data_IF_137914390769
#
_entry.id   IF_137914390769
#
_cell.length_a   1.000
_cell.length_b   1.000
_cell.length_c   1.000
_cell.angle_alpha   90.00
_cell.angle_beta   90.00
_cell.angle_gamma   90.00
#
_symmetry.space_group_name_H-M   'P 1'
#
loop_
_entity.id
_entity.type
_entity.pdbx_description
1 polymer ?
#
# COMPACT_ATOMS: atom_id res chain seq x y z
N UNK A 1 -45.42 -29.68 -38.21
CA UNK A 1 -45.47 -28.29 -37.71
C UNK A 1 -44.69 -27.03 -38.73
N UNK A 2 -44.92 -26.69 -38.94
CA UNK A 2 -44.51 -25.23 -39.98
C UNK A 2 -43.39 -24.86 -39.11
N UNK A 3 -42.47 -24.40 -40.54
CA UNK A 3 -41.88 -23.07 -40.59
C UNK A 3 -41.48 -22.13 -39.17
N UNK A 4 -42.99 -21.38 -39.27
CA UNK A 4 -43.44 -20.56 -38.53
C UNK A 4 -44.01 -20.40 -37.37
N UNK A 5 -44.08 -22.04 -36.83
CA UNK A 5 -44.44 -22.06 -35.62
C UNK A 5 -43.04 -22.56 -34.85
N UNK A 6 -41.86 -22.86 -35.55
CA UNK A 6 -40.76 -23.07 -34.66
C UNK A 6 -40.01 -21.68 -34.89
N UNK A 7 -40.22 -20.68 -35.31
CA UNK A 7 -39.88 -19.42 -35.61
C UNK A 7 -40.41 -18.76 -34.10
N UNK A 8 -41.75 -18.93 -34.51
CA UNK A 8 -43.09 -18.14 -33.20
C UNK A 8 -42.18 -18.83 -31.66
N UNK A 9 -41.78 -20.55 -32.05
CA UNK A 9 -40.81 -20.36 -30.07
C UNK A 9 -40.08 -20.34 -30.10
N UNK A 10 -38.96 -19.70 -30.80
CA UNK A 10 -37.40 -19.30 -30.84
C UNK A 10 -37.61 -18.27 -30.74
N UNK A 11 -38.59 -17.13 -31.11
CA UNK A 11 -39.01 -15.73 -30.90
C UNK A 11 -39.36 -15.67 -29.45
N UNK A 12 -40.13 -16.16 -28.98
CA UNK A 12 -40.71 -16.42 -27.71
C UNK A 12 -39.76 -16.88 -26.26
N UNK A 13 -39.13 -17.73 -26.90
CA UNK A 13 -38.16 -18.32 -25.95
C UNK A 13 -37.19 -17.00 -25.78
N UNK A 14 -36.60 -16.37 -26.85
CA UNK A 14 -35.52 -15.30 -27.08
C UNK A 14 -36.42 -14.04 -26.17
N UNK A 15 -37.36 -13.71 -26.12
CA UNK A 15 -38.01 -12.99 -25.45
C UNK A 15 -38.21 -12.68 -23.64
N UNK A 16 -38.21 -14.32 -23.42
CA UNK A 16 -38.05 -14.92 -22.14
C UNK A 16 -37.00 -14.46 -21.51
N UNK A 17 -36.09 -14.78 -22.20
CA UNK A 17 -34.32 -14.80 -21.79
C UNK A 17 -33.97 -13.03 -21.81
N UNK A 18 -34.61 -12.52 -22.39
CA UNK A 18 -34.05 -10.76 -22.83
C UNK A 18 -34.79 -10.17 -21.59
N UNK A 19 -36.25 -10.61 -21.16
CA UNK A 19 -36.81 -9.82 -19.75
C UNK A 19 -36.27 -10.68 -18.58
N UNK A 20 -35.55 -11.78 -18.65
CA UNK A 20 -35.00 -12.41 -17.18
C UNK A 20 -33.76 -11.50 -17.54
N UNK A 21 -32.93 -11.49 -18.17
CA UNK A 21 -31.84 -10.30 -18.57
C UNK A 21 -31.99 -9.14 -18.11
N UNK A 22 -33.20 -8.55 -18.30
CA UNK A 22 -33.24 -7.40 -17.87
C UNK A 22 -33.75 -7.16 -16.68
N UNK A 23 -34.16 -8.38 -15.98
CA UNK A 23 -34.61 -8.06 -14.65
C UNK A 23 -33.28 -8.59 -13.85
N UNK A 24 -32.14 -9.33 -13.92
CA UNK A 24 -31.12 -9.52 -13.38
C UNK A 24 -29.76 -8.08 -13.26
N UNK A 25 -30.54 -7.90 -14.91
CA UNK A 25 -29.19 -6.31 -14.60
C UNK A 25 -30.22 -5.32 -13.75
N UNK A 26 -31.51 -4.99 -13.47
CA UNK A 26 -32.06 -4.09 -12.65
C UNK A 26 -32.03 -4.44 -11.46
N UNK A 27 -31.68 -5.24 -10.80
CA UNK A 27 -31.21 -6.00 -9.64
C UNK A 27 -29.25 -5.59 -9.69
N UNK A 28 -29.09 -5.74 -10.38
CA UNK A 28 -27.45 -5.57 -10.14
C UNK A 28 -26.91 -4.20 -10.45
N UNK A 29 -28.12 -3.31 -11.21
CA UNK A 29 -28.28 -1.71 -11.18
C UNK A 29 -28.38 -1.08 -9.32
N UNK A 30 -29.53 -1.78 -9.04
CA UNK A 30 -30.61 -1.02 -7.95
C UNK A 30 -28.97 -1.43 -6.70
N UNK A 31 -28.50 -2.64 -6.99
CA UNK A 31 -27.71 -3.06 -5.62
C UNK A 31 -26.62 -1.97 -5.83
N UNK A 32 -25.94 -2.12 -6.91
CA UNK A 32 -24.73 -1.03 -7.07
C UNK A 32 -25.11 0.46 -6.55
N UNK A 33 -26.68 1.02 -6.93
CA UNK A 33 -26.68 2.35 -6.39
C UNK A 33 -27.27 2.03 -4.27
N UNK A 34 -27.57 0.82 -4.35
CA UNK A 34 -28.15 1.07 -2.78
C UNK A 34 -26.36 1.14 -1.93
N UNK A 35 -25.43 0.71 -3.14
CA UNK A 35 -24.37 -0.04 -2.33
C UNK A 35 -23.55 2.05 -2.12
N UNK A 36 -23.90 2.17 -3.37
CA UNK A 36 -23.44 3.62 -3.56
C UNK A 36 -23.65 5.04 -2.48
N UNK A 37 -25.03 4.61 -2.17
CA UNK A 37 -26.03 5.52 -1.53
C UNK A 37 -25.61 5.31 0.23
N UNK A 38 -25.47 3.70 0.53
CA UNK A 38 -24.70 3.43 1.75
C UNK A 38 -23.56 3.90 2.42
N UNK A 39 -22.65 3.75 1.10
CA UNK A 39 -21.26 4.41 1.31
C UNK A 39 -21.16 5.81 1.46
N UNK A 40 -22.26 6.64 1.30
CA UNK A 40 -22.83 8.41 1.02
C UNK A 40 -23.21 8.09 2.33
N UNK A 41 -24.21 7.21 2.87
CA UNK A 41 -24.68 7.84 3.58
C UNK A 41 -23.84 7.58 5.42
N UNK A 42 -22.96 6.40 5.07
CA UNK A 42 -21.63 5.99 6.41
C UNK A 42 -21.22 7.58 6.15
N UNK A 43 -20.94 7.97 5.22
CA UNK A 43 -19.65 8.91 5.12
C UNK A 43 -19.88 10.36 5.91
N UNK A 44 -21.58 10.87 5.49
CA UNK A 44 -22.10 11.72 5.67
C UNK A 44 -22.77 11.85 7.15
N UNK A 45 -22.72 10.71 7.43
CA UNK A 45 -23.34 10.11 9.35
C UNK A 45 -21.99 10.59 9.99
N UNK A 46 -20.58 10.08 9.46
CA UNK A 46 -19.55 10.15 10.28
C UNK A 46 -19.17 11.14 10.52
N UNK A 47 -18.73 12.21 9.28
CA UNK A 47 -18.47 13.00 9.24
C UNK A 47 -19.51 14.36 9.61
N UNK A 48 -20.74 14.20 9.51
CA UNK A 48 -21.58 15.11 9.99
C UNK A 48 -21.94 14.47 11.46
N UNK A 49 -21.43 13.83 12.39
CA UNK A 49 -21.59 13.35 13.54
C UNK A 49 -20.54 13.52 14.45
N UNK A 50 -19.32 13.43 13.59
CA UNK A 50 -18.02 14.36 14.47
C UNK A 50 -18.47 16.25 14.15
N UNK A 51 -18.34 16.62 13.24
CA UNK A 51 -18.71 18.02 12.92
C UNK A 51 -19.76 18.51 13.64
N UNK A 52 -20.66 17.93 14.15
CA UNK A 52 -21.97 18.05 14.71
C UNK A 52 -21.65 18.05 16.27
N UNK A 53 -21.03 16.70 16.67
CA UNK A 53 -20.55 16.94 17.98
C UNK A 53 -19.34 17.42 18.55
N UNK A 54 -18.67 17.94 17.35
CA UNK A 54 -17.30 19.27 17.88
C UNK A 54 -17.96 20.66 18.03
N UNK A 55 -18.89 21.01 17.31
CA UNK A 55 -19.68 22.47 17.31
C UNK A 55 -20.70 22.31 18.67
N UNK A 56 -21.27 21.03 19.05
CA UNK A 56 -22.18 21.30 20.64
C UNK A 56 -21.45 20.91 21.43
N UNK A 57 -20.37 21.09 21.48
CA UNK A 57 -19.11 20.39 22.83
C UNK A 57 -18.89 18.94 23.08
N UNK A 58 -19.91 18.27 22.38
CA UNK A 58 -19.92 17.04 22.90
C UNK A 58 -18.49 16.12 22.83
N UNK A 59 -17.58 16.69 21.88
CA UNK A 59 -16.40 16.09 21.14
C UNK A 59 -15.32 17.50 21.19
N UNK A 60 -14.23 17.32 22.55
CA UNK A 60 -13.44 18.60 22.58
C UNK A 60 -12.53 19.22 21.61
N UNK A 61 -12.53 20.12 20.68
CA UNK A 61 -12.41 19.98 19.33
C UNK A 61 -10.72 21.03 19.63
N UNK A 62 -10.60 20.99 20.56
CA UNK A 62 -8.69 21.04 21.17
C UNK A 62 -7.68 19.63 20.76
N UNK A 63 -8.74 18.54 21.16
CA UNK A 63 -8.23 17.57 20.23
C UNK A 63 -8.58 16.60 19.70
N UNK A 64 -9.73 17.12 18.37
CA UNK A 64 -10.47 16.09 17.60
C UNK A 64 -10.60 17.20 16.65
N UNK A 65 -10.44 18.50 16.45
CA UNK A 65 -10.55 19.34 15.66
C UNK A 65 -12.28 19.28 14.75
N UNK A 66 -12.54 19.77 13.94
CA UNK A 66 -13.55 18.97 13.16
C UNK A 66 -13.17 19.19 11.74
N UNK A 67 -14.34 18.54 10.70
CA UNK A 67 -13.97 18.39 9.79
C UNK A 67 -13.84 19.85 8.98
N UNK A 68 -14.63 20.89 9.34
CA UNK A 68 -14.88 22.05 8.59
C UNK A 68 -13.18 22.82 8.49
N UNK A 69 -12.64 22.31 9.52
CA UNK A 69 -11.26 23.25 10.23
C UNK A 69 -10.12 22.62 9.27
N UNK A 70 -10.30 21.07 9.38
CA UNK A 70 -9.06 20.66 8.43
C UNK A 70 -9.32 21.19 7.13
N UNK A 71 -10.50 20.82 6.62
CA UNK A 71 -10.46 21.47 5.17
C UNK A 71 -9.70 22.92 4.92
N UNK A 72 -10.46 23.76 5.98
CA UNK A 72 -9.42 25.09 5.73
C UNK A 72 -7.99 24.92 6.06
N UNK A 73 -7.74 24.08 7.06
CA UNK A 73 -6.12 24.26 6.82
C UNK A 73 -5.76 23.85 5.58
N UNK A 74 -6.02 22.51 5.21
CA UNK A 74 -5.42 21.89 4.21
C UNK A 74 -5.67 23.49 2.45
N UNK A 75 -6.40 23.59 2.42
CA UNK A 75 -6.59 24.74 1.89
C UNK A 75 -5.52 26.09 1.94
N UNK A 76 -6.02 26.49 3.06
CA UNK A 76 -4.81 27.44 3.50
C UNK A 76 -3.36 27.28 3.24
N UNK A 77 -2.94 25.81 3.47
CA UNK A 77 -1.54 25.13 3.25
C UNK A 77 -1.30 25.06 1.83
N UNK A 78 -2.63 25.14 0.81
CA UNK A 78 -2.62 24.53 -0.57
C UNK A 78 -2.38 26.04 -1.43
N UNK A 79 -2.87 27.19 -0.56
CA UNK A 79 -2.82 28.81 -1.54
C UNK A 79 -1.82 29.12 -0.97
N UNK A 80 -1.48 29.31 0.66
CA UNK A 80 -1.07 30.24 1.21
C UNK A 80 0.51 29.51 1.28
N UNK A 81 0.37 28.29 1.61
CA UNK A 81 1.69 27.42 2.08
C UNK A 81 1.96 26.93 3.46
N UNK A 82 2.82 26.41 3.37
CA UNK A 82 3.36 25.75 5.27
C UNK A 82 4.14 27.25 5.94
N UNK A 83 4.81 26.53 7.45
CA UNK A 83 5.23 27.67 8.00
C UNK A 83 6.97 27.10 7.38
N UNK A 84 6.97 25.87 6.56
CA UNK A 84 8.13 25.17 5.66
C UNK A 84 8.19 25.28 4.16
N UNK A 85 7.22 26.55 3.70
CA UNK A 85 7.00 26.65 2.43
C UNK A 85 6.24 25.80 1.63
N UNK A 86 6.10 25.94 0.32
CA UNK A 86 4.63 25.25 -0.22
C UNK A 86 4.33 24.02 0.24
N UNK A 87 3.54 23.29 0.09
CA UNK A 87 2.53 22.30 0.51
C UNK A 87 3.64 21.07 -0.76
N UNK A 88 3.23 21.56 -1.62
CA UNK A 88 3.46 20.62 -2.91
C UNK A 88 5.16 20.01 -2.60
N UNK A 89 6.27 21.14 -1.83
CA UNK A 89 7.92 20.07 -1.79
C UNK A 89 7.87 19.78 -0.44
N UNK A 90 7.04 19.85 0.29
CA UNK A 90 6.79 18.68 1.91
C UNK A 90 6.32 17.36 0.91
N UNK A 91 5.08 17.21 0.18
CA UNK A 91 4.83 16.00 -0.39
C UNK A 91 5.73 15.32 -1.29
N UNK A 92 6.31 15.99 -2.03
CA UNK A 92 7.50 15.43 -3.06
C UNK A 92 8.60 15.18 -2.33
N UNK A 93 9.55 15.73 -1.06
CA UNK A 93 10.39 15.24 -0.27
C UNK A 93 9.67 13.68 0.20
N UNK A 94 9.07 13.78 1.17
CA UNK A 94 7.96 12.60 1.53
C UNK A 94 8.19 11.61 0.54
N UNK A 95 7.81 11.66 -0.74
CA UNK A 95 7.61 10.87 -1.95
C UNK A 95 9.09 10.44 -2.37
N UNK A 96 10.01 11.21 -2.47
CA UNK A 96 11.01 10.93 -2.80
C UNK A 96 12.12 9.72 -1.49
N UNK A 97 12.05 10.72 -0.10
CA UNK A 97 12.39 9.12 0.42
C UNK A 97 11.81 7.91 0.42
N UNK A 98 10.73 7.87 0.42
CA UNK A 98 9.75 6.66 0.47
C UNK A 98 10.11 5.68 -0.93
N UNK A 99 10.26 6.86 -1.80
CA UNK A 99 10.59 5.59 -3.28
C UNK A 99 12.09 5.31 -3.24
N UNK A 100 12.84 6.31 -2.73
CA UNK A 100 14.57 5.40 -2.38
C UNK A 100 14.35 4.57 -1.74
N UNK A 101 13.69 4.52 -0.34
CA UNK A 101 13.38 3.43 0.52
C UNK A 101 13.16 2.56 0.05
N UNK A 102 12.29 2.45 -0.69
CA UNK A 102 11.24 1.15 -0.88
C UNK A 102 11.85 0.24 -2.19
N UNK A 103 13.05 1.52 -3.21
CA UNK A 103 13.73 0.55 -4.15
C UNK A 103 14.80 -0.10 -3.40
N UNK A 104 15.28 0.30 -3.08
CA UNK A 104 16.98 0.06 -2.07
C UNK A 104 16.54 -0.92 -1.04
N UNK A 105 15.45 -1.12 -0.08
CA UNK A 105 14.94 -1.67 0.56
C UNK A 105 14.56 -3.25 0.02
N UNK A 106 13.56 -2.91 -0.99
CA UNK A 106 13.29 -3.94 -2.07
C UNK A 106 14.32 -4.56 -2.61
N UNK A 107 15.07 -4.27 -3.34
CA UNK A 107 16.01 -5.13 -3.82
C UNK A 107 17.20 -5.43 -2.96
N UNK A 108 17.16 -4.91 -1.92
CA UNK A 108 18.19 -5.66 -0.66
C UNK A 108 17.37 -6.81 -0.18
N UNK A 109 15.92 -7.07 -0.17
CA UNK A 109 15.27 -7.64 0.31
C UNK A 109 15.19 -8.92 -0.14
N UNK A 110 15.06 -8.86 -1.31
CA UNK A 110 14.88 -9.84 -2.47
C UNK A 110 16.08 -10.30 -2.68
N UNK A 111 17.35 -9.97 -2.83
CA UNK A 111 18.32 -10.22 -3.02
C UNK A 111 18.94 -10.99 -1.80
N UNK A 112 18.66 -10.91 -0.42
CA UNK A 112 18.98 -11.39 0.67
C UNK A 112 17.76 -12.65 1.20
N UNK A 113 16.89 -12.23 0.71
CA UNK A 113 15.77 -13.22 1.38
C UNK A 113 15.71 -14.79 0.02
N UNK A 114 16.39 -14.38 -1.37
CA UNK A 114 17.02 -15.42 -1.98
C UNK A 114 18.06 -16.22 -1.71
N UNK A 115 18.93 -15.54 -1.60
CA UNK A 115 20.26 -16.26 -0.94
C UNK A 115 20.34 -17.01 0.23
N UNK A 116 19.62 -16.40 1.52
CA UNK A 116 19.24 -17.10 2.73
C UNK A 116 18.31 -17.89 2.71
N UNK A 117 17.21 -17.75 1.29
CA UNK A 117 16.10 -18.83 1.51
C UNK A 117 16.54 -20.23 0.55
N UNK A 118 17.27 -19.70 -0.36
CA UNK A 118 17.89 -21.45 -1.50
C UNK A 118 19.38 -21.75 -0.62
N UNK A 119 19.96 -21.50 0.38
CA UNK A 119 20.79 -22.10 1.38
C UNK A 119 20.94 -22.74 2.61
N UNK A 120 20.46 -23.90 2.69
CA UNK A 120 19.93 -24.02 4.41
C UNK A 120 20.80 -24.31 5.21
N UNK A 121 22.67 -24.34 5.03
CA UNK A 121 23.44 -24.22 5.68
C UNK A 121 23.29 -22.45 6.21
N UNK A 122 23.35 -21.65 5.35
CA UNK A 122 23.09 -19.97 5.41
C UNK A 122 21.84 -19.71 6.40
N UNK A 123 20.71 -20.36 5.62
CA UNK A 123 19.75 -20.11 6.56
C UNK A 123 19.59 -20.29 8.04
N UNK A 124 20.01 -22.12 8.61
CA UNK A 124 20.13 -22.64 9.29
C UNK A 124 21.34 -21.45 10.79
N UNK A 125 22.38 -21.13 10.30
CA UNK A 125 23.40 -20.03 10.58
C UNK A 125 22.54 -18.59 10.74
N UNK A 126 21.36 -18.65 9.73
CA UNK A 126 21.07 -16.67 10.02
C UNK A 126 20.14 -16.73 10.91
N UNK A 127 19.30 -17.99 11.03
CA UNK A 127 18.01 -18.36 12.14
C UNK A 127 17.74 -17.67 12.99
N UNK A 128 18.76 -17.81 13.90
CA UNK A 128 18.85 -16.61 14.95
C UNK A 128 19.48 -15.09 14.84
N UNK A 129 19.98 -15.07 14.12
CA UNK A 129 19.89 -13.30 13.81
C UNK A 129 18.97 -12.31 12.78
N UNK A 130 18.30 -13.72 12.68
CA UNK A 130 16.93 -12.85 11.91
C UNK A 130 16.05 -12.87 12.95
N UNK A 131 15.94 -14.03 14.04
CA UNK A 131 15.15 -13.42 14.98
C UNK A 131 15.07 -12.50 16.08
N UNK A 132 16.65 -12.44 16.28
CA UNK A 132 17.22 -11.28 16.99
C UNK A 132 16.69 -9.42 16.43
N UNK A 133 16.64 -9.92 14.95
CA UNK A 133 16.55 -8.28 14.09
C UNK A 133 15.27 -8.29 13.71
N UNK A 134 14.50 -8.98 14.05
CA UNK A 134 12.83 -9.33 14.05
C UNK A 134 12.32 -9.20 14.89
N UNK A 135 12.67 -9.49 16.36
CA UNK A 135 12.36 -8.67 17.82
C UNK A 135 12.75 -7.47 18.01
N UNK A 136 13.77 -6.26 16.99
CA UNK A 136 14.09 -5.28 17.47
C UNK A 136 12.68 -4.10 16.61
N UNK A 137 12.43 -3.34 17.42
CA UNK A 137 11.60 -2.12 17.26
C UNK A 137 12.29 -1.07 15.92
N UNK A 138 11.81 -1.57 14.89
CA UNK A 138 12.36 -0.78 13.78
C UNK A 138 12.35 0.93 13.64
N UNK A 139 10.72 1.32 14.43
CA UNK A 139 10.90 2.86 14.47
C UNK A 139 12.00 3.00 14.82
N UNK A 140 12.11 2.53 16.20
CA UNK A 140 13.38 3.58 17.10
C UNK A 140 15.06 3.51 16.54
N UNK A 141 15.04 3.34 15.48
CA UNK A 141 16.12 3.10 14.71
C UNK A 141 16.23 3.98 14.22
N UNK A 142 15.25 4.99 13.83
CA UNK A 142 15.18 6.51 13.17
C UNK A 142 16.09 7.49 14.01
N UNK A 143 15.87 7.58 15.44
CA UNK A 143 16.78 8.31 16.26
C UNK A 143 17.84 7.74 16.06
N UNK A 144 18.48 6.86 15.79
CA UNK A 144 19.48 6.49 15.87
C UNK A 144 20.18 7.05 14.23
N UNK A 145 19.59 6.48 13.34
CA UNK A 145 19.65 7.42 11.82
C UNK A 145 19.89 8.62 12.02
N UNK A 146 19.13 9.27 13.18
CA UNK A 146 19.06 11.16 13.09
C UNK A 146 20.93 11.14 13.39
N UNK A 147 21.11 10.78 14.68
CA UNK A 147 22.50 10.88 15.38
C UNK A 147 23.17 10.52 13.99
N UNK A 148 23.26 9.42 13.63
CA UNK A 148 24.11 8.90 12.58
C UNK A 148 24.56 9.94 11.43
N UNK A 149 23.04 9.83 10.65
CA UNK A 149 23.25 10.49 9.19
C UNK A 149 22.68 11.89 9.16
N UNK A 150 22.42 12.96 10.19
CA UNK A 150 22.39 13.53 10.55
C UNK A 150 20.51 13.96 9.91
N UNK A 151 20.00 15.11 10.26
CA UNK A 151 18.51 16.06 9.58
C UNK A 151 18.59 15.70 8.00
N UNK A 152 19.29 15.37 7.14
CA UNK A 152 19.07 15.37 5.97
C UNK A 152 18.28 13.87 5.76
N UNK A 153 18.29 13.66 4.32
CA UNK A 153 17.67 12.55 3.47
C UNK A 153 17.91 11.61 4.03
N UNK A 154 19.36 10.95 4.14
CA UNK A 154 19.78 9.51 4.28
C UNK A 154 19.37 9.11 5.81
N UNK A 155 19.42 9.60 7.02
CA UNK A 155 18.64 9.25 7.79
C UNK A 155 16.62 8.87 7.47
N UNK A 156 16.45 9.63 7.00
CA UNK A 156 14.59 8.69 6.90
C UNK A 156 14.74 8.33 5.79
N UNK A 157 15.55 8.16 4.65
CA UNK A 157 15.78 6.63 3.48
C UNK A 157 16.46 5.38 4.49
N UNK A 158 17.45 5.70 5.19
CA UNK A 158 17.92 4.73 5.74
C UNK A 158 16.55 3.74 6.85
N UNK A 159 15.85 4.56 7.30
CA UNK A 159 14.56 4.05 8.30
C UNK A 159 13.85 3.53 7.33
N UNK A 160 13.15 3.92 6.18
CA UNK A 160 12.38 3.61 4.99
C UNK A 160 13.15 2.25 4.51
N UNK A 161 14.10 2.17 4.07
CA UNK A 161 15.04 1.29 3.88
C UNK A 161 14.79 -0.32 4.56
N UNK A 162 14.87 0.33 6.16
CA UNK A 162 15.43 -0.85 7.15
C UNK A 162 13.37 -1.32 7.26
N UNK A 163 12.72 -0.89 7.18
CA UNK A 163 11.07 -1.05 7.31
C UNK A 163 10.99 -1.94 5.86
N UNK A 164 11.33 -2.01 4.76
CA UNK A 164 11.11 -2.34 3.57
C UNK A 164 11.68 -3.59 3.42
N UNK A 165 13.26 -3.45 3.82
CA UNK A 165 13.83 -4.57 3.83
C UNK A 165 13.57 -6.22 4.22
N UNK A 166 12.84 -5.62 5.58
CA UNK A 166 12.27 -6.72 6.37
C UNK A 166 11.00 -7.14 5.52
N UNK A 167 10.20 -6.21 5.36
CA UNK A 167 8.84 -7.27 4.66
C UNK A 167 9.63 -7.97 3.69
N UNK A 168 9.77 -7.35 2.83
CA UNK A 168 10.68 -7.61 1.44
C UNK A 168 11.29 -8.59 1.65
N UNK A 169 12.12 -9.19 2.16
CA UNK A 169 13.48 -9.81 2.62
C UNK A 169 12.75 -11.73 3.21
N UNK A 170 11.50 -11.14 4.21
CA UNK A 170 10.29 -12.51 5.07
C UNK A 170 9.82 -13.00 3.79
N UNK A 171 8.97 -12.09 2.57
CA UNK A 171 8.28 -12.76 2.12
C UNK A 171 9.37 -13.28 0.79
N UNK A 172 10.23 -12.63 0.27
CA UNK A 172 11.17 -13.67 -0.34
C UNK A 172 11.63 -14.69 -0.03
N UNK A 173 12.37 -14.77 1.37
CA UNK A 173 13.07 -16.12 2.20
C UNK A 173 11.73 -17.21 1.96
N UNK A 174 10.50 -16.93 2.64
CA UNK A 174 9.56 -17.83 2.95
C UNK A 174 8.75 -18.28 1.18
N UNK A 175 8.85 -17.14 0.48
CA UNK A 175 8.91 -17.42 -0.85
C UNK A 175 9.63 -18.54 -1.60
N UNK A 176 10.55 -18.40 -0.86
CA UNK A 176 11.82 -19.40 -1.94
C UNK A 176 11.66 -20.80 -1.18
N UNK A 177 11.07 -20.83 0.72
CA UNK A 177 11.03 -22.10 0.97
C UNK A 177 9.87 -22.64 1.03
N UNK A 178 8.93 -21.88 0.73
CA UNK A 178 7.86 -22.35 0.07
C UNK A 178 7.44 -22.40 -1.34
N UNK A 179 7.81 -21.74 -2.09
CA UNK A 179 7.85 -22.28 -4.00
C UNK A 179 8.33 -23.52 -3.93
N UNK A 180 7.76 -24.27 -4.06
CA UNK A 180 7.58 -25.82 -4.10
C UNK A 180 8.47 -26.43 -4.60
N UNK A 181 9.09 -26.97 -3.74
CA UNK A 181 10.06 -28.00 -4.07
C UNK A 181 9.20 -29.39 -4.71
N UNK A 182 7.51 -29.28 -5.31
CA UNK A 182 7.46 -29.89 -5.99
C UNK A 182 7.52 -29.76 -7.16
N UNK A 183 6.71 -28.32 -7.59
CA UNK A 183 7.07 -27.73 -8.95
C UNK A 183 8.77 -27.85 -9.25
N UNK A 184 9.27 -27.87 -8.65
CA UNK A 184 10.98 -27.72 -9.08
C UNK A 184 11.49 -29.77 -9.03
N UNK A 185 10.94 -30.37 -7.75
CA UNK A 185 10.60 -31.91 -8.06
C UNK A 185 10.21 -32.12 -9.82
N UNK A 186 9.20 -32.09 -9.99
CA UNK A 186 8.42 -32.11 -11.36
C UNK A 186 9.02 -31.47 -12.49
N UNK A 187 9.18 -30.15 -12.52
CA UNK A 187 10.59 -30.05 -13.33
C UNK A 187 11.91 -30.74 -14.04
N UNK A 188 12.07 -31.18 -12.52
CA UNK A 188 13.65 -31.91 -12.63
C UNK A 188 13.15 -33.43 -12.93
N UNK A 189 12.04 -34.17 -12.71
CA UNK A 189 11.44 -35.46 -12.99
C UNK A 189 11.01 -35.79 -14.53
N UNK A 190 10.45 -34.33 -15.64
CA UNK A 190 10.40 -34.11 -15.89
C UNK A 190 11.27 -33.53 -17.24
N UNK A 191 13.07 -34.16 -16.25
CA UNK A 191 14.44 -33.66 -17.35
C UNK A 191 14.89 -32.03 -17.42
N UNK A 192 14.15 -31.43 -17.09
CA UNK A 192 14.53 -29.92 -16.96
C UNK A 192 15.77 -30.00 -16.33
N UNK A 193 16.94 -29.09 -16.92
CA UNK A 193 18.64 -28.60 -16.43
C UNK A 193 18.24 -27.29 -15.15
N UNK A 194 19.06 -27.53 -14.63
CA UNK A 194 19.22 -26.37 -13.29
C UNK A 194 18.63 -25.18 -13.87
N UNK A 195 19.18 -24.47 -15.01
CA UNK A 195 19.21 -23.88 -15.61
C UNK A 195 17.71 -23.57 -16.20
N UNK A 196 17.22 -24.46 -16.99
CA UNK A 196 15.53 -24.11 -17.47
C UNK A 196 14.65 -24.31 -15.98
N UNK A 197 15.22 -25.21 -14.28
CA UNK A 197 14.63 -25.24 -13.67
C UNK A 197 14.67 -23.14 -12.54
N UNK A 198 15.75 -22.88 -12.98
CA UNK A 198 15.70 -21.78 -12.33
C UNK A 198 15.22 -20.55 -13.32
N UNK A 199 15.13 -20.61 -14.40
CA UNK A 199 14.59 -19.74 -15.20
C UNK A 199 12.88 -19.71 -15.47
N UNK A 200 12.57 -20.63 -15.39
CA UNK A 200 10.79 -20.83 -15.81
C UNK A 200 10.32 -21.45 -14.75
N UNK A 201 10.85 -21.50 -12.92
CA UNK A 201 10.22 -22.00 -12.04
C UNK A 201 10.69 -21.23 -11.58
N UNK A 202 11.99 -21.12 -10.46
CA UNK A 202 12.04 -20.09 -9.51
C UNK A 202 12.22 -18.53 -9.91
N UNK A 203 12.46 -18.44 -10.69
CA UNK A 203 12.56 -16.78 -11.13
C UNK A 203 10.86 -16.14 -11.22
N UNK A 204 9.85 -16.62 -12.29
CA UNK A 204 8.82 -16.49 -12.36
C UNK A 204 7.91 -16.48 -11.20
N UNK A 205 7.97 -17.52 -10.01
CA UNK A 205 7.39 -17.50 -8.52
C UNK A 205 8.02 -16.52 -7.91
N UNK A 206 9.13 -16.56 -7.71
CA UNK A 206 9.80 -15.02 -6.87
C UNK A 206 9.16 -13.98 -7.54
N UNK A 207 8.94 -13.78 -9.09
CA UNK A 207 8.38 -12.51 -9.44
C UNK A 207 7.38 -12.17 -8.61
N UNK A 208 6.26 -13.17 -9.02
CA UNK A 208 4.94 -13.24 -8.23
C UNK A 208 4.90 -12.70 -6.89
N UNK A 209 5.59 -13.42 -6.22
CA UNK A 209 5.72 -12.88 -4.26
C UNK A 209 6.17 -11.71 -4.47
N UNK A 210 7.36 -11.16 -5.08
CA UNK A 210 7.95 -9.84 -4.72
C UNK A 210 6.76 -8.81 -5.20
N UNK A 211 6.07 -9.25 -6.59
CA UNK A 211 4.79 -8.25 -6.95
C UNK A 211 4.03 -8.52 -6.06
N UNK A 212 3.41 -9.53 -5.37
CA UNK A 212 2.43 -9.46 -4.47
C UNK A 212 3.03 -8.81 -2.67
N UNK A 213 3.85 -8.08 -2.78
CA UNK A 213 4.52 -7.75 -1.41
C UNK A 213 4.43 -6.13 -2.15
N UNK A 214 4.14 -5.93 -2.91
CA UNK A 214 4.91 -4.46 -3.71
C UNK A 214 4.06 -3.49 -3.01
N UNK A 215 2.44 -3.45 -2.80
CA UNK A 215 1.91 -2.47 -1.94
C UNK A 215 1.86 -2.55 -0.34
N UNK A 216 2.29 -3.79 0.47
CA UNK A 216 2.73 -3.76 1.88
C UNK A 216 3.99 -3.27 2.15
N UNK A 217 4.80 -3.20 0.87
CA UNK A 217 6.60 -2.42 1.13
C UNK A 217 6.17 -1.10 0.88
N UNK A 218 5.96 -0.92 -0.14
CA UNK A 218 6.06 0.39 -0.05
C UNK A 218 4.75 1.00 1.14
N UNK A 219 3.74 0.71 1.47
CA UNK A 219 3.29 1.35 2.70
C UNK A 219 4.23 1.40 4.16
N UNK A 220 4.58 0.44 3.96
CA UNK A 220 6.30 0.52 5.37
C UNK A 220 7.03 1.30 4.81
N UNK A 221 7.26 1.55 3.52
CA UNK A 221 8.78 2.91 2.96
C UNK A 221 7.76 4.35 3.51
N UNK A 222 6.69 4.55 3.03
CA UNK A 222 5.85 5.75 3.49
C UNK A 222 5.63 5.76 4.92
N UNK A 223 5.37 5.05 5.86
CA UNK A 223 5.51 5.27 7.02
C UNK A 223 6.78 5.06 7.47
N UNK A 224 8.15 4.37 6.99
CA UNK A 224 9.82 4.86 7.73
C UNK A 224 9.93 6.13 7.17
N UNK A 225 9.25 6.59 6.39
CA UNK A 225 9.83 8.08 5.58
C UNK A 225 8.95 9.30 6.49
N UNK A 226 8.09 9.06 6.78
CA UNK A 226 7.09 9.74 7.88
C UNK A 226 7.42 9.83 9.26
N UNK A 227 8.09 8.57 9.48
CA UNK A 227 8.48 8.64 10.97
C UNK A 227 10.00 9.39 11.21
N UNK A 228 10.52 9.09 10.10
CA UNK A 228 11.86 9.74 10.21
C UNK A 228 12.21 11.12 10.14
N UNK A 229 10.82 12.06 9.49
CA UNK A 229 10.82 12.56 9.17
C UNK A 229 10.27 13.72 10.44
N UNK A 230 9.36 12.98 10.82
CA UNK A 230 8.68 12.99 12.30
C UNK A 230 9.62 13.81 13.66
N UNK A 231 10.77 12.31 13.58
CA UNK A 231 11.93 12.43 14.40
C UNK A 231 12.72 13.62 13.77
N UNK A 232 13.26 14.39 13.18
CA UNK A 232 13.74 15.20 13.09
C UNK A 232 14.19 15.15 11.09
N UNK A 233 13.59 16.31 10.49
CA UNK A 233 14.01 16.46 9.26
C UNK A 233 14.03 18.35 9.23
N UNK A 234 13.62 18.81 7.60
CA UNK A 234 13.83 19.95 7.29
C UNK A 234 12.99 20.20 6.41
N UNK A 235 12.44 19.24 6.16
CA UNK A 235 11.22 19.20 5.40
C UNK A 235 10.34 17.98 5.06
N UNK A 236 9.34 17.73 4.74
CA UNK A 236 8.52 16.68 4.39
C UNK A 236 6.98 17.21 5.21
N UNK A 237 5.93 15.72 5.24
CA UNK A 237 4.51 15.59 5.77
C UNK A 237 4.96 15.43 7.35
N UNK A 238 5.89 14.37 7.46
CA UNK A 238 5.93 14.26 9.22
C UNK A 238 6.65 15.75 9.36
N UNK A 239 7.56 16.01 9.24
CA UNK A 239 7.72 17.47 9.97
C UNK A 239 6.41 18.34 10.05
N UNK A 240 5.49 18.31 9.23
CA UNK A 240 4.51 19.09 9.19
C UNK A 240 3.21 18.67 10.29
N UNK A 241 3.55 17.76 10.66
CA UNK A 241 2.88 16.87 11.38
C UNK A 241 3.53 17.09 13.09
N UNK A 242 4.39 16.74 13.23
CA UNK A 242 5.49 17.02 14.60
C UNK A 242 5.29 18.70 15.08
N UNK A 243 5.62 19.54 13.45
CA UNK A 243 4.96 21.34 13.91
C UNK A 243 3.70 21.31 14.87
N UNK A 244 2.91 20.87 13.99
CA UNK A 244 1.38 21.02 14.02
C UNK A 244 0.87 20.86 15.38
N UNK A 245 1.74 19.13 15.90
CA UNK A 245 1.23 18.43 16.89
C UNK A 245 1.98 19.58 18.32
N UNK A 246 3.18 20.18 17.91
CA UNK A 246 3.96 20.94 19.17
C UNK A 246 3.31 22.33 19.29
N UNK A 247 2.46 22.47 18.14
CA UNK A 247 1.76 23.70 18.34
C UNK A 247 0.16 23.41 18.88
N UNK A 248 0.32 22.65 19.40
CA UNK A 248 -1.17 22.14 19.60
C UNK A 248 -2.22 22.20 19.08
N UNK A 249 -1.88 22.22 17.57
CA UNK A 249 -2.83 22.42 16.46
C UNK A 249 -3.38 21.09 15.57
N UNK A 250 -4.61 20.49 16.34
CA UNK A 250 -5.05 19.42 15.91
C UNK A 250 -5.78 19.44 14.42
N UNK A 251 -6.26 20.18 14.40
CA UNK A 251 -7.01 20.72 12.38
C UNK A 251 -5.33 20.74 11.52
N UNK A 252 -3.94 20.56 11.93
CA UNK A 252 -2.27 20.64 11.19
C UNK A 252 -2.35 19.23 11.50
N UNK A 253 -2.32 18.66 12.15
CA UNK A 253 -2.32 17.09 12.69
C UNK A 253 -3.40 16.28 10.98
N UNK A 254 -3.98 16.65 11.92
CA UNK A 254 -5.31 16.01 10.71
C UNK A 254 -5.29 16.39 9.24
N UNK A 255 -5.06 17.86 9.19
CA UNK A 255 -4.78 17.80 7.70
C UNK A 255 -3.43 16.92 6.92
N UNK A 256 -2.35 17.24 7.41
CA UNK A 256 -1.26 16.31 7.30
C UNK A 256 -1.59 14.76 6.91
N UNK A 257 -2.28 14.10 7.80
CA UNK A 257 -2.50 12.83 7.80
C UNK A 257 -3.67 12.77 6.34
N UNK A 258 -4.27 13.38 6.11
CA UNK A 258 -5.43 13.34 5.01
C UNK A 258 -4.78 13.62 4.33
N UNK A 259 -3.55 14.92 3.68
CA UNK A 259 -2.57 14.81 2.62
C UNK A 259 -1.54 13.52 2.35
N UNK A 260 -1.16 12.84 3.48
CA UNK A 260 -0.48 12.28 3.54
C UNK A 260 -1.36 10.22 2.96
N UNK A 261 -2.56 10.62 3.04
CA UNK A 261 -3.56 9.53 2.46
C UNK A 261 -4.24 9.90 1.66
N UNK A 262 -4.17 10.93 0.92
CA UNK A 262 -4.71 11.06 -0.64
C UNK A 262 -2.90 10.60 -1.28
N UNK A 263 -1.66 11.15 -1.29
CA UNK A 263 -0.43 10.73 -1.61
C UNK A 263 -0.33 8.98 -1.27
N UNK A 264 -0.51 8.64 -0.76
CA UNK A 264 -0.82 6.81 -0.49
C UNK A 264 -1.97 6.24 -1.39
N UNK A 265 -2.94 6.58 -1.12
CA UNK A 265 -3.67 6.06 -2.25
C UNK A 265 -3.69 6.56 -3.97
N UNK A 266 -3.16 7.74 -4.00
CA UNK A 266 -2.38 8.29 -5.28
C UNK A 266 -1.09 7.15 -6.12
N UNK A 267 -0.40 7.08 -4.87
CA UNK A 267 0.85 6.11 -5.24
C UNK A 267 0.04 4.68 -5.25
N UNK A 268 -0.58 4.10 -4.10
CA UNK A 268 -1.37 2.56 -4.97
C UNK A 268 -1.64 2.25 -5.75
N UNK A 269 -2.55 3.50 -6.37
CA UNK A 269 -3.17 3.18 -7.58
C UNK A 269 -1.87 3.57 -8.48
N UNK A 270 -1.18 3.80 -8.54
CA UNK A 270 -0.13 3.76 -9.84
C UNK A 270 0.43 2.66 -9.39
N UNK A 271 0.76 2.17 -8.58
CA UNK A 271 1.39 0.58 -8.31
C UNK A 271 0.74 -0.36 -9.09
N UNK A 272 -1.15 -0.14 -8.38
CA UNK A 272 -1.81 -0.94 -9.09
C UNK A 272 -1.83 -1.36 -10.63
N UNK A 273 -1.66 0.21 -11.63
CA UNK A 273 -1.24 0.12 -12.45
C UNK A 273 -0.07 -0.49 -12.98
N UNK A 274 1.13 -0.41 -12.54
CA UNK A 274 2.28 -0.90 -12.79
C UNK A 274 1.84 -1.99 -12.83
N UNK A 275 1.17 -2.89 -11.58
CA UNK A 275 1.05 -4.43 -11.27
C UNK A 275 0.27 -4.96 -12.57
N UNK A 276 -0.53 -4.39 -13.10
CA UNK A 276 -1.32 -4.91 -13.88
C UNK A 276 -1.28 -4.79 -15.79
N UNK A 277 0.46 -4.52 -15.38
CA UNK A 277 0.79 -4.01 -16.96
C UNK A 277 2.14 -5.15 -16.97
N UNK A 278 2.64 -5.05 -15.94
CA UNK A 278 3.31 -6.40 -15.55
C UNK A 278 2.93 -7.52 -15.44
N UNK A 279 1.80 -7.91 -14.67
CA UNK A 279 1.16 -9.04 -14.56
C UNK A 279 0.70 -9.68 -15.49
N UNK A 280 1.09 -9.20 -16.92
CA UNK A 280 -0.13 -9.41 -17.66
C UNK A 280 -0.26 -11.30 -17.68
N UNK A 281 0.62 -11.66 -17.85
CA UNK A 281 0.54 -13.18 -17.99
C UNK A 281 -0.07 -14.14 -16.78
N UNK A 282 -0.23 -13.13 -15.31
CA UNK A 282 -0.79 -14.05 -14.82
C UNK A 282 -2.73 -14.18 -14.57
N UNK A 283 -3.06 -15.42 -14.83
CA UNK A 283 -4.54 -15.71 -14.98
C UNK A 283 -5.23 -14.85 -13.42
N UNK A 284 -6.10 -13.81 -13.41
CA UNK A 284 -6.41 -13.42 -12.63
C UNK A 284 -7.35 -14.73 -11.62
N UNK A 285 -6.91 -14.46 -10.24
CA UNK A 285 -6.88 -16.05 -9.11
C UNK A 285 -9.01 -15.54 -9.50
N UNK A 286 -9.57 -16.13 -9.67
CA UNK A 286 -11.20 -16.72 -9.62
C UNK A 286 -11.39 -15.99 -8.00
#
# INVERSE_FOLDING_TARGET
MTQAQAQASHSAATMDIAAVEAEAQRKIRARKQLVIGLRIAILVIVLGGWEGGARLGWIDPFFFSQPSAIVAQIVEWMVEGTSQGPLWTQVLVTLEETVLGFLIGSVAGVIAGIILGRNKLLSDVFSLYIQIANSIPRVVLGSIFVIAFGLGMASKVALAVVMVFFVVFANAFQGVREADRYMIANAQILGASPRQVTMAVVIPSALSWILASLHVSFGFALVGAVVGEFLGSKQGIGLLISTAQGAFNASGVFAAMIVLAVVALAADWLLHALERRLLKWRPQAF
#
